data_IF_689348872203
#
_entry.id   IF_689348872203
#
_cell.length_a   1.000
_cell.length_b   1.000
_cell.length_c   1.000
_cell.angle_alpha   90.00
_cell.angle_beta   90.00
_cell.angle_gamma   90.00
#
_symmetry.space_group_name_H-M   'P 1'
#
loop_
_entity.id
_entity.type
_entity.pdbx_description
1 polymer ?
#
# COMPACT_ATOMS: atom_id res chain seq x y z
N UNK A 1 -3.47 15.61 1.71
CA UNK A 1 -2.04 15.47 1.27
C UNK A 1 -1.66 16.40 2.48
N UNK A 2 -0.70 15.47 3.22
CA UNK A 2 -0.30 15.61 4.77
C UNK A 2 1.32 15.88 4.01
N UNK A 3 2.44 16.47 4.49
CA UNK A 3 3.56 16.58 4.58
C UNK A 3 4.06 15.57 5.91
N UNK A 4 4.82 14.50 5.16
CA UNK A 4 5.15 13.71 7.12
C UNK A 4 6.21 14.53 7.82
N UNK A 5 6.37 14.59 9.11
CA UNK A 5 6.87 15.78 10.23
C UNK A 5 8.20 15.88 9.58
N UNK A 6 9.54 15.57 8.67
CA UNK A 6 10.35 15.19 8.22
C UNK A 6 10.54 16.46 6.69
N UNK A 7 9.23 16.52 6.25
CA UNK A 7 9.04 17.63 5.22
C UNK A 7 9.12 17.12 4.06
N UNK A 8 10.12 16.03 3.93
CA UNK A 8 10.63 15.54 2.58
C UNK A 8 10.26 13.90 1.99
N UNK A 9 9.30 13.71 2.52
CA UNK A 9 8.32 12.64 2.55
C UNK A 9 6.50 12.78 2.53
N UNK A 10 6.21 12.57 1.72
CA UNK A 10 4.58 12.72 1.83
C UNK A 10 3.86 11.33 2.00
N UNK A 11 2.89 11.40 3.10
CA UNK A 11 2.02 10.20 3.20
C UNK A 11 0.63 10.42 2.09
N UNK A 12 0.51 9.38 1.59
CA UNK A 12 -0.93 8.97 0.79
C UNK A 12 -1.41 8.00 0.89
N UNK A 13 -2.29 8.10 1.50
CA UNK A 13 -3.73 7.38 1.60
C UNK A 13 -4.87 6.94 0.58
N UNK A 14 -4.74 5.45 -0.12
CA UNK A 14 -5.63 5.42 -1.31
C UNK A 14 -6.55 4.03 -0.80
N UNK A 15 -7.62 4.23 -0.94
CA UNK A 15 -9.22 3.02 -1.43
C UNK A 15 -8.29 2.33 -2.35
N UNK A 16 -7.63 1.39 -2.38
CA UNK A 16 -8.09 0.43 -3.79
C UNK A 16 -8.84 -0.85 -3.88
N UNK A 17 -9.29 -0.93 -4.61
CA UNK A 17 -10.03 -2.24 -5.22
C UNK A 17 -9.32 -3.09 -5.92
N UNK A 18 -8.41 -4.36 -5.43
CA UNK A 18 -7.99 -4.94 -6.42
C UNK A 18 -9.07 -6.22 -6.59
N UNK A 19 -8.41 -6.30 -8.04
CA UNK A 19 -8.92 -7.36 -9.28
C UNK A 19 -8.84 -9.02 -8.81
N UNK A 20 -10.06 -9.65 -9.12
CA UNK A 20 -9.49 -11.17 -8.40
C UNK A 20 -7.87 -12.09 -8.64
N UNK A 21 -7.45 -11.12 -9.54
CA UNK A 21 -6.08 -12.03 -10.23
C UNK A 21 -4.99 -11.23 -9.22
N UNK A 22 -5.16 -10.34 -8.95
CA UNK A 22 -3.84 -9.35 -8.14
C UNK A 22 -4.22 -9.80 -6.56
N UNK A 23 -3.21 -10.39 -5.95
CA UNK A 23 -3.39 -10.40 -4.49
C UNK A 23 -2.51 -8.76 -4.09
N UNK A 24 -2.36 -8.69 -2.65
CA UNK A 24 -2.83 -7.83 -1.88
C UNK A 24 -1.09 -7.93 -1.39
N UNK A 25 -0.25 -9.10 -1.61
CA UNK A 25 1.05 -8.93 -1.91
C UNK A 25 1.67 -8.88 -2.47
N UNK A 26 1.43 -8.81 -4.20
CA UNK A 26 1.68 -8.25 -5.85
C UNK A 26 2.00 -6.87 -5.82
N UNK A 27 0.66 -6.29 -5.17
CA UNK A 27 0.22 -5.12 -4.92
C UNK A 27 1.82 -4.56 -4.11
N UNK A 28 2.02 -4.79 -3.14
CA UNK A 28 3.07 -4.25 -2.13
C UNK A 28 4.34 -4.75 -2.53
N UNK A 29 5.25 -5.96 -2.62
CA UNK A 29 6.07 -6.17 -3.71
C UNK A 29 6.23 -5.19 -5.16
N UNK A 30 5.54 -5.04 -5.55
CA UNK A 30 5.20 -4.06 -6.76
C UNK A 30 5.39 -2.52 -6.20
N UNK A 31 4.86 -1.93 -5.35
CA UNK A 31 5.20 -0.93 -4.84
C UNK A 31 6.26 -0.60 -4.05
N UNK A 32 7.34 -1.40 -3.81
CA UNK A 32 8.36 -1.95 -2.80
C UNK A 32 9.34 -2.12 -3.38
N UNK A 33 9.27 -1.77 -4.60
CA UNK A 33 10.54 -2.00 -5.75
C UNK A 33 10.78 -0.86 -6.15
N UNK A 34 9.98 0.42 -6.29
CA UNK A 34 10.06 1.40 -6.35
C UNK A 34 11.12 2.16 -5.78
N UNK A 35 12.18 2.61 -6.34
CA UNK A 35 13.11 3.26 -5.96
C UNK A 35 13.02 4.26 -4.96
N UNK A 36 11.92 5.10 -4.75
CA UNK A 36 11.60 6.54 -4.36
C UNK A 36 10.40 6.23 -3.31
N UNK A 37 10.32 4.82 -2.83
CA UNK A 37 8.97 4.47 -1.93
C UNK A 37 9.85 3.91 -0.97
N UNK A 38 9.83 4.55 0.51
CA UNK A 38 10.00 4.39 1.73
C UNK A 38 9.46 2.92 2.35
N UNK A 39 8.18 3.15 2.56
CA UNK A 39 6.94 2.20 2.77
C UNK A 39 6.05 2.10 2.14
N UNK A 40 5.55 0.82 2.15
CA UNK A 40 4.26 0.52 1.91
C UNK A 40 3.44 0.03 2.92
N UNK A 41 2.24 0.62 3.04
CA UNK A 41 1.43 -0.24 4.20
C UNK A 41 0.37 -0.25 3.66
N UNK A 42 -0.12 -1.97 3.91
CA UNK A 42 -1.49 -2.94 3.16
C UNK A 42 -2.42 -2.86 4.42
N UNK A 43 -3.88 -2.05 4.56
CA UNK A 43 -4.67 -1.95 5.72
C UNK A 43 -5.73 -2.98 5.00
N UNK A 44 -4.99 -4.07 4.78
CA UNK A 44 -6.43 -5.19 4.19
C UNK A 44 -7.18 -5.42 6.03
N UNK A 45 -8.56 -5.05 5.90
CA UNK A 45 -9.62 -5.50 6.66
C UNK A 45 -9.84 -7.08 6.83
N UNK A 46 -9.31 -7.84 7.60
CA UNK A 46 -8.87 -9.33 7.81
C UNK A 46 -10.32 -9.95 7.75
N UNK A 47 -11.20 -9.55 7.25
CA UNK A 47 -12.35 -9.88 6.82
C UNK A 47 -13.07 -11.07 6.02
N UNK A 48 -11.85 -11.05 5.04
CA UNK A 48 -11.92 -12.03 3.66
C UNK A 48 -10.94 -13.11 3.98
N UNK A 49 -11.12 -14.35 4.86
CA UNK A 49 -10.04 -15.30 4.80
C UNK A 49 -11.37 -16.40 4.70
N UNK A 50 -12.30 -16.90 3.90
CA UNK A 50 -12.98 -17.45 3.37
C UNK A 50 -11.85 -19.22 3.11
N UNK A 51 -11.86 -20.25 3.54
CA UNK A 51 -11.16 -20.99 3.88
C UNK A 51 -11.07 -22.24 3.06
#
# INVERSE_FOLDING_TARGET
MEPSGDNQSVSLTYDVALKDDLSADDLTQRMGALEHISEVVLIASKNDVDY
#
